data_IF_585119265363
#
_entry.id   IF_585119265363
#
_cell.length_a   1.000
_cell.length_b   1.000
_cell.length_c   1.000
_cell.angle_alpha   90.00
_cell.angle_beta   90.00
_cell.angle_gamma   90.00
#
_symmetry.space_group_name_H-M   'P 1'
#
loop_
_entity.id
_entity.type
_entity.pdbx_description
1 polymer ?
#
# COMPACT_ATOMS: atom_id res chain seq x y z
N UNK A 1 44.68 -17.36 5.17
CA UNK A 1 43.11 -17.82 4.76
C UNK A 1 42.48 -16.17 5.45
N UNK A 2 42.10 -15.84 4.01
CA UNK A 2 41.51 -14.41 3.72
C UNK A 2 39.76 -14.88 3.68
N UNK A 3 39.33 -13.77 4.14
CA UNK A 3 38.02 -13.69 4.41
C UNK A 3 37.46 -12.69 3.17
N UNK A 4 36.47 -13.00 2.39
CA UNK A 4 35.95 -12.35 1.29
C UNK A 4 35.14 -11.07 1.74
N UNK A 5 35.09 -9.82 1.68
CA UNK A 5 35.19 -8.34 2.35
C UNK A 5 33.38 -8.53 1.75
N UNK A 6 32.18 -8.28 2.52
CA UNK A 6 31.45 -7.89 2.07
C UNK A 6 30.99 -6.94 1.13
N UNK A 7 31.17 -6.65 -0.13
CA UNK A 7 30.85 -6.03 -1.40
C UNK A 7 29.24 -5.55 -0.86
N UNK A 8 28.67 -4.01 -0.77
CA UNK A 8 27.45 -3.58 -1.69
C UNK A 8 25.99 -4.17 -1.13
N UNK A 9 25.61 -4.07 0.08
CA UNK A 9 24.12 -4.16 0.33
C UNK A 9 23.01 -3.85 -1.27
N UNK A 10 22.60 -5.01 -2.02
CA UNK A 10 22.17 -4.46 -3.02
C UNK A 10 20.58 -3.87 -2.15
N UNK A 11 19.75 -3.35 -2.85
CA UNK A 11 18.61 -3.34 -1.77
C UNK A 11 18.00 -4.78 -2.40
N UNK A 12 17.41 -4.84 -0.58
CA UNK A 12 16.41 -6.17 -0.48
C UNK A 12 15.02 -5.49 -1.31
N UNK A 13 14.49 -5.62 -2.46
CA UNK A 13 13.20 -5.34 -2.86
C UNK A 13 12.31 -6.04 -2.31
N UNK A 14 11.11 -6.20 -2.04
CA UNK A 14 10.09 -7.31 -1.57
C UNK A 14 10.09 -8.37 -2.53
N UNK A 15 10.07 -7.96 -4.19
CA UNK A 15 10.15 -9.39 -4.66
C UNK A 15 11.56 -10.48 -4.48
N UNK A 16 12.42 -9.98 -3.99
CA UNK A 16 13.66 -10.74 -3.83
C UNK A 16 13.71 -12.10 -2.51
N UNK A 17 12.96 -11.76 -1.77
CA UNK A 17 12.51 -12.70 -0.45
C UNK A 17 11.59 -14.25 -1.18
N UNK A 18 10.52 -13.69 -1.86
CA UNK A 18 9.91 -15.26 -2.12
C UNK A 18 11.23 -15.76 -3.15
N UNK A 19 11.98 -15.34 -4.15
CA UNK A 19 12.66 -15.50 -4.83
C UNK A 19 14.04 -16.51 -3.79
N UNK A 20 13.88 -16.48 -2.78
CA UNK A 20 15.09 -16.94 -1.61
C UNK A 20 13.89 -17.38 -0.99
N UNK A 21 13.08 -18.01 -0.52
CA UNK A 21 12.61 -19.33 0.16
C UNK A 21 11.92 -20.47 -1.42
N UNK A 22 12.29 -19.93 -2.65
CA UNK A 22 11.88 -20.93 -3.40
C UNK A 22 13.78 -21.32 -3.22
N UNK A 23 14.51 -21.08 -3.42
CA UNK A 23 15.92 -21.15 -3.33
C UNK A 23 16.94 -22.17 -1.82
N UNK A 24 16.17 -21.41 -0.94
CA UNK A 24 16.40 -22.95 0.08
C UNK A 24 15.70 -23.80 0.08
N UNK A 25 14.38 -24.23 -0.55
CA UNK A 25 13.83 -25.66 -0.78
C UNK A 25 14.62 -26.04 -1.66
N UNK A 26 14.88 -25.40 -2.73
CA UNK A 26 15.55 -25.94 -4.12
C UNK A 26 16.97 -26.60 -3.52
N UNK A 27 17.91 -25.50 -2.80
CA UNK A 27 19.03 -25.62 -1.79
C UNK A 27 18.87 -27.09 -1.00
N UNK A 28 18.09 -27.06 -0.05
CA UNK A 28 17.59 -28.03 0.37
C UNK A 28 17.31 -29.61 0.23
N UNK A 29 16.86 -29.56 -1.25
CA UNK A 29 16.48 -30.94 -2.06
C UNK A 29 17.83 -30.98 -2.55
N UNK A 30 19.03 -30.53 -3.03
CA UNK A 30 20.15 -30.80 -3.37
C UNK A 30 20.75 -31.20 -2.05
N UNK A 31 20.69 -30.57 -0.93
CA UNK A 31 21.91 -30.96 0.32
C UNK A 31 20.69 -31.99 0.83
N UNK A 32 19.95 -32.51 0.34
CA UNK A 32 19.43 -34.08 1.14
C UNK A 32 19.36 -34.80 0.13
N UNK A 33 19.67 -34.93 -1.12
CA UNK A 33 20.16 -36.18 -2.37
C UNK A 33 21.17 -37.27 -1.93
N UNK A 34 20.49 -38.30 -0.65
CA UNK A 34 21.07 -39.36 0.09
C UNK A 34 21.41 -39.23 1.34
N UNK A 35 20.95 -37.93 2.11
CA UNK A 35 21.16 -38.19 3.57
C UNK A 35 19.47 -37.59 4.26
N UNK A 36 19.17 -38.49 5.21
CA UNK A 36 17.66 -38.47 6.26
C UNK A 36 18.67 -37.69 7.03
N UNK A 37 18.35 -36.58 7.29
CA UNK A 37 18.12 -35.79 8.38
C UNK A 37 17.12 -34.95 8.93
N UNK A 38 17.03 -36.32 10.13
CA UNK A 38 15.61 -36.11 10.57
C UNK A 38 15.08 -35.00 11.32
N UNK A 39 15.91 -33.89 11.71
CA UNK A 39 15.70 -32.75 11.88
C UNK A 39 15.70 -31.28 11.07
N UNK A 40 15.81 -31.91 9.91
CA UNK A 40 15.59 -30.73 8.45
C UNK A 40 13.95 -30.60 8.15
N UNK A 41 13.21 -30.95 8.53
CA UNK A 41 11.99 -30.55 7.74
C UNK A 41 11.29 -29.38 9.07
N UNK A 42 11.69 -30.22 10.23
CA UNK A 42 11.24 -29.13 11.32
C UNK A 42 11.65 -27.69 11.81
N UNK A 43 12.83 -27.72 11.05
CA UNK A 43 13.09 -26.50 11.35
C UNK A 43 13.03 -25.82 9.79
N UNK A 44 12.82 -26.49 8.96
CA UNK A 44 12.62 -25.35 7.72
C UNK A 44 11.26 -25.37 8.01
N UNK A 45 10.00 -25.63 8.48
CA UNK A 45 9.19 -25.29 8.76
C UNK A 45 8.77 -24.19 9.69
N UNK A 46 9.72 -23.58 10.69
CA UNK A 46 9.98 -23.45 12.01
C UNK A 46 10.32 -21.21 10.67
N UNK A 47 11.91 -21.93 10.22
CA UNK A 47 12.06 -20.79 9.11
C UNK A 47 10.86 -20.31 8.42
N UNK A 48 10.35 -21.17 7.25
CA UNK A 48 9.15 -20.56 6.60
C UNK A 48 8.29 -19.83 7.33
N UNK A 49 7.73 -19.81 8.63
CA UNK A 49 6.96 -19.76 9.84
C UNK A 49 7.13 -18.32 9.88
N UNK A 50 8.41 -18.01 10.44
CA UNK A 50 9.25 -17.27 10.73
C UNK A 50 9.25 -16.29 9.88
N UNK A 51 9.59 -16.49 8.66
CA UNK A 51 9.61 -15.89 7.22
C UNK A 51 8.24 -15.19 6.50
N UNK A 52 7.37 -15.74 6.68
CA UNK A 52 5.90 -15.85 6.75
C UNK A 52 5.81 -14.36 7.85
N UNK A 53 5.53 -14.26 8.56
CA UNK A 53 5.34 -13.55 9.75
C UNK A 53 6.53 -12.02 9.91
N UNK A 54 7.35 -12.36 9.20
CA UNK A 54 7.66 -10.86 8.44
C UNK A 54 7.89 -10.34 7.55
N UNK A 55 7.45 -11.26 6.45
CA UNK A 55 6.96 -10.41 5.24
C UNK A 55 5.14 -10.06 5.55
N UNK A 56 4.37 -10.62 6.16
CA UNK A 56 3.10 -10.10 6.90
C UNK A 56 3.22 -8.61 7.43
N UNK A 57 4.10 -8.71 8.55
CA UNK A 57 4.17 -7.34 9.63
C UNK A 57 5.38 -6.66 8.16
N UNK A 58 5.84 -6.59 7.63
CA UNK A 58 6.35 -5.73 6.23
C UNK A 58 5.03 -5.30 5.54
N UNK A 59 4.31 -6.40 4.96
CA UNK A 59 3.07 -5.64 4.49
C UNK A 59 2.17 -4.84 4.78
N UNK A 60 1.89 -5.11 6.02
CA UNK A 60 0.70 -4.67 7.33
C UNK A 60 1.68 -3.12 7.16
N UNK A 61 2.87 -3.09 7.87
CA UNK A 61 3.26 -1.78 7.68
C UNK A 61 3.04 -0.59 6.18
N UNK A 62 3.88 -1.19 5.31
CA UNK A 62 3.82 -0.68 4.15
C UNK A 62 2.01 -0.37 3.91
N UNK A 63 0.97 -0.64 4.12
CA UNK A 63 0.13 -0.82 4.25
C UNK A 63 -0.56 0.37 4.74
N UNK A 64 -0.31 0.55 5.85
CA UNK A 64 -0.35 1.42 6.92
C UNK A 64 0.07 2.82 6.66
N UNK A 65 1.27 3.17 6.21
CA UNK A 65 1.88 3.77 5.00
C UNK A 65 1.48 4.44 4.18
N UNK A 66 1.31 3.70 3.45
CA UNK A 66 0.85 3.62 2.10
C UNK A 66 -0.70 4.30 1.86
N UNK A 67 -2.10 3.98 2.62
CA UNK A 67 -3.10 4.14 2.64
C UNK A 67 -3.14 4.99 3.37
N UNK A 68 -2.51 5.55 4.58
CA UNK A 68 -2.22 6.95 5.30
C UNK A 68 -1.76 8.09 4.16
N UNK A 69 -1.00 7.88 3.13
CA UNK A 69 -0.20 8.86 2.26
C UNK A 69 -1.18 9.22 1.33
N UNK A 70 -1.91 8.16 0.72
CA UNK A 70 -2.99 8.78 0.04
C UNK A 70 -4.22 9.28 0.60
N UNK A 71 -4.71 9.17 1.90
CA UNK A 71 -5.85 9.65 2.28
C UNK A 71 -5.05 11.03 2.31
N UNK A 72 -3.83 11.59 3.11
CA UNK A 72 -3.08 12.66 3.50
C UNK A 72 -3.04 13.41 1.79
N UNK A 73 -2.64 12.87 1.39
CA UNK A 73 -2.15 13.08 -0.45
C UNK A 73 -3.40 13.56 -0.87
N UNK A 74 -4.74 12.99 -1.07
CA UNK A 74 -5.60 13.23 -1.46
C UNK A 74 -6.31 14.89 -0.96
N UNK A 75 -6.30 14.58 0.22
CA UNK A 75 -6.90 15.78 1.17
C UNK A 75 -6.50 17.05 1.45
N UNK A 76 -4.90 16.85 1.23
CA UNK A 76 -4.09 17.88 0.63
C UNK A 76 -4.40 18.70 -0.80
N UNK A 77 -4.54 17.85 -1.69
CA UNK A 77 -4.80 18.08 -3.24
C UNK A 77 -5.94 18.55 -3.28
N UNK A 78 -7.46 18.12 -2.82
CA UNK A 78 -8.63 18.33 -3.08
C UNK A 78 -8.64 19.56 -2.44
N UNK A 79 -7.82 20.21 -1.28
CA UNK A 79 -7.91 21.43 -0.35
C UNK A 79 -7.23 22.57 -1.35
N UNK A 80 -5.94 22.71 -1.67
CA UNK A 80 -5.36 23.61 -2.27
C UNK A 80 -6.46 23.65 -3.84
N UNK A 81 -7.15 22.67 -4.66
CA UNK A 81 -7.17 22.68 -6.15
C UNK A 81 -9.20 23.68 -5.38
N UNK A 82 -9.65 23.05 -4.77
CA UNK A 82 -10.70 23.49 -4.23
C UNK A 82 -10.50 24.64 -3.10
N UNK A 83 -9.58 25.37 -3.41
CA UNK A 83 -9.56 27.15 -2.63
C UNK A 83 -9.46 26.83 -0.80
N UNK A 84 -9.44 25.70 -0.10
CA UNK A 84 -9.99 25.40 1.32
C UNK A 84 -9.18 25.57 1.88
N UNK A 85 -9.91 25.69 3.22
CA UNK A 85 -8.63 26.31 4.26
C UNK A 85 -7.35 25.03 4.43
N UNK A 86 -6.36 25.44 5.10
CA UNK A 86 -5.07 24.29 5.24
C UNK A 86 -5.68 23.55 6.33
N UNK A 87 -4.78 22.54 6.37
CA UNK A 87 -5.20 21.38 7.15
C UNK A 87 -4.25 21.96 8.88
N UNK A 88 -5.01 22.05 9.68
CA UNK A 88 -4.58 21.73 11.14
C UNK A 88 -2.80 21.08 11.25
N UNK A 89 -2.34 21.35 12.26
CA UNK A 89 -1.82 20.06 12.58
C UNK A 89 -1.85 19.04 13.25
N UNK A 90 -2.88 19.22 13.90
CA UNK A 90 -3.57 17.88 14.36
C UNK A 90 -4.19 17.25 13.74
N UNK A 91 -5.21 17.69 12.58
CA UNK A 91 -5.51 16.86 11.60
C UNK A 91 -4.46 16.62 10.39
N UNK A 92 -3.71 17.03 10.31
CA UNK A 92 -1.89 16.40 9.65
C UNK A 92 -1.82 15.08 10.42
N UNK A 93 -2.17 15.44 11.59
CA UNK A 93 -1.56 14.06 12.48
C UNK A 93 -2.43 13.00 12.59
N UNK A 94 -3.02 13.43 12.64
CA UNK A 94 -4.52 12.02 12.72
C UNK A 94 -4.74 11.57 11.04
N UNK A 95 -4.08 12.42 10.04
CA UNK A 95 -4.32 11.98 8.74
C UNK A 95 -2.99 10.52 8.51
N UNK A 96 -2.01 10.86 9.09
CA UNK A 96 -1.08 10.16 9.37
C UNK A 96 -0.74 8.51 10.09
N UNK A 97 -2.11 8.60 10.71
CA UNK A 97 -2.17 7.26 10.86
C UNK A 97 -2.89 6.25 9.92
N UNK A 98 -3.12 5.41 10.32
CA UNK A 98 -3.93 4.15 9.40
C UNK A 98 -5.48 4.67 8.89
N UNK A 99 -5.79 4.76 8.05
CA UNK A 99 -7.17 5.15 8.00
C UNK A 99 -7.72 3.96 7.79
N UNK A 100 -9.34 4.56 7.85
CA UNK A 100 -10.58 3.10 7.87
C UNK A 100 -9.96 2.77 6.23
N UNK A 101 -10.86 2.01 5.60
CA UNK A 101 -11.09 1.10 4.78
C UNK A 101 -11.96 2.34 3.88
N UNK A 102 -13.01 2.97 5.22
CA UNK A 102 -14.40 3.99 4.30
C UNK A 102 -13.44 4.91 3.90
N UNK A 103 -12.73 5.70 4.99
CA UNK A 103 -11.90 6.93 4.20
C UNK A 103 -10.88 6.81 2.91
N UNK A 104 -10.31 5.83 2.91
CA UNK A 104 -9.37 5.32 1.71
C UNK A 104 -10.28 5.28 0.61
N UNK A 105 -11.50 4.89 0.48
CA UNK A 105 -12.41 4.75 -0.63
C UNK A 105 -12.87 6.15 -0.67
N UNK A 106 -13.31 6.57 -0.05
CA UNK A 106 -13.65 7.97 -0.16
C UNK A 106 -12.55 9.04 -0.68
N UNK A 107 -11.49 8.93 -0.40
CA UNK A 107 -10.30 9.03 -0.89
C UNK A 107 -10.01 9.01 -2.37
N UNK A 108 -9.67 7.86 -2.52
CA UNK A 108 -9.50 7.00 -3.63
C UNK A 108 -10.91 7.66 -5.06
N UNK A 109 -12.07 7.55 -4.26
CA UNK A 109 -13.56 8.10 -4.95
C UNK A 109 -13.69 9.57 -5.78
N UNK A 110 -12.63 10.43 -5.47
CA UNK A 110 -12.31 11.80 -6.01
C UNK A 110 -11.27 11.87 -7.60
N UNK A 111 -12.30 12.62 -8.76
CA UNK A 111 -11.68 11.73 -9.74
C UNK A 111 -10.63 12.45 -9.65
N UNK A 112 -9.72 12.00 -11.04
CA UNK A 112 -7.98 12.97 -11.20
C UNK A 112 -8.39 14.51 -11.91
N UNK A 113 -9.98 14.34 -12.74
CA UNK A 113 -9.98 15.86 -13.25
C UNK A 113 -10.00 16.83 -11.88
N UNK A 114 -10.50 16.23 -10.64
CA UNK A 114 -10.94 17.55 -10.08
C UNK A 114 -9.49 17.80 -9.07
N UNK A 115 -8.95 16.77 -8.76
CA UNK A 115 -7.23 16.48 -7.62
C UNK A 115 -6.23 17.18 -9.07
N UNK A 116 -6.20 16.53 -10.54
CA UNK A 116 -5.10 17.33 -11.08
C UNK A 116 -5.08 18.02 -12.51
N UNK A 117 -5.96 19.09 -11.77
CA UNK A 117 -6.55 20.29 -12.40
C UNK A 117 -5.08 20.71 -13.63
N UNK A 118 -4.16 21.18 -12.85
CA UNK A 118 -2.75 21.64 -13.65
C UNK A 118 -2.27 20.80 -14.47
N UNK A 119 -2.83 19.67 -15.11
CA UNK A 119 -2.30 18.35 -15.70
C UNK A 119 -2.89 18.53 -16.57
N UNK A 120 -1.83 18.05 -17.94
CA UNK A 120 -2.50 17.55 -19.22
C UNK A 120 -3.59 16.77 -19.59
N UNK A 121 -4.37 16.74 -20.04
CA UNK A 121 -5.58 15.68 -20.61
C UNK A 121 -4.77 14.16 -20.14
N UNK A 122 -3.62 14.14 -21.14
CA UNK A 122 -3.71 12.55 -21.53
C UNK A 122 -3.00 11.93 -20.23
N UNK A 123 -2.25 13.05 -19.25
CA UNK A 123 -1.92 12.11 -17.98
C UNK A 123 -2.87 12.23 -16.79
N UNK A 124 -3.80 13.13 -17.15
CA UNK A 124 -5.17 12.94 -16.05
C UNK A 124 -6.11 11.66 -16.31
N UNK A 125 -5.87 11.48 -17.69
CA UNK A 125 -7.02 10.09 -18.21
C UNK A 125 -6.30 8.53 -17.24
N UNK A 126 -4.61 8.72 -18.06
CA UNK A 126 -3.71 7.96 -17.37
C UNK A 126 -3.93 7.19 -16.18
N UNK A 127 -4.27 8.60 -15.12
CA UNK A 127 -3.84 8.74 -13.24
C UNK A 127 -5.44 8.64 -13.23
N UNK A 128 -6.21 8.20 -13.60
CA UNK A 128 -7.71 8.21 -13.41
C UNK A 128 -7.85 6.75 -13.76
N UNK A 129 -7.30 6.04 -14.94
CA UNK A 129 -7.63 4.58 -14.90
C UNK A 129 -6.86 3.50 -13.78
N UNK A 130 -5.49 4.03 -13.42
CA UNK A 130 -4.97 3.82 -12.53
C UNK A 130 -5.59 3.71 -10.91
N UNK A 131 -6.24 4.86 -11.00
CA UNK A 131 -7.40 5.55 -9.16
C UNK A 131 -8.53 4.54 -9.48
N UNK A 132 -8.70 4.18 -10.72
CA UNK A 132 -9.84 3.62 -10.71
C UNK A 132 -10.46 2.02 -10.05
N UNK A 133 -8.84 1.49 -11.44
CA UNK A 133 -8.06 0.16 -10.99
C UNK A 133 -8.28 0.16 -8.94
N UNK A 134 -7.32 1.07 -8.76
CA UNK A 134 -6.93 1.07 -6.91
C UNK A 134 -8.36 1.16 -6.40
N UNK A 135 -9.15 2.03 -6.68
CA UNK A 135 -10.70 1.74 -5.87
C UNK A 135 -11.21 0.32 -6.06
N UNK A 136 -11.16 -0.20 -7.25
CA UNK A 136 -11.86 -1.28 -7.36
C UNK A 136 -11.31 -2.67 -6.53
N UNK A 137 -9.83 -3.03 -7.03
CA UNK A 137 -8.71 -3.97 -5.90
C UNK A 137 -9.43 -3.37 -4.04
N UNK A 138 -9.63 -2.11 -3.63
CA UNK A 138 -10.06 -1.91 -2.46
C UNK A 138 -11.11 -2.08 -2.02
N UNK A 139 -12.12 -2.36 -3.05
CA UNK A 139 -13.84 -2.35 -2.91
C UNK A 139 -13.61 -4.11 -2.53
N UNK A 140 -12.66 -4.47 -3.25
CA UNK A 140 -12.40 -6.23 -3.21
C UNK A 140 -12.14 -6.54 -2.03
N UNK A 141 -11.28 -6.06 -0.90
CA UNK A 141 -10.81 -6.19 -0.01
C UNK A 141 -12.00 -7.09 1.34
N UNK A 142 -13.18 -5.90 1.39
CA UNK A 142 -14.32 -6.10 2.07
C UNK A 142 -15.02 -7.32 1.77
N UNK A 143 -15.18 -7.83 0.29
CA UNK A 143 -15.59 -9.03 -0.11
C UNK A 143 -14.87 -10.13 0.45
N UNK A 144 -13.45 -10.25 0.24
CA UNK A 144 -12.20 -11.05 1.05
C UNK A 144 -12.57 -11.10 2.45
N UNK A 145 -12.40 -10.19 3.19
CA UNK A 145 -12.59 -10.02 4.53
C UNK A 145 -14.00 -10.30 5.21
N UNK A 146 -15.01 -10.29 4.08
CA UNK A 146 -16.27 -11.11 4.72
C UNK A 146 -16.54 -12.91 4.77
N UNK A 147 -15.32 -13.30 3.54
CA UNK A 147 -15.16 -14.79 3.54
C UNK A 147 -14.63 -15.42 4.89
N UNK A 148 -13.84 -14.15 5.50
CA UNK A 148 -12.44 -14.77 6.42
C UNK A 148 -13.61 -15.45 7.75
N UNK A 149 -14.46 -14.81 7.82
CA UNK A 149 -15.60 -15.70 9.28
C UNK A 149 -14.82 -15.46 10.95
N UNK A 150 -14.91 -16.10 11.87
CA UNK A 150 -14.63 -15.39 12.82
C UNK A 150 -13.42 -14.72 13.37
N UNK A 151 -13.98 -13.52 13.70
CA UNK A 151 -13.32 -12.56 14.37
C UNK A 151 -13.00 -11.38 13.65
N UNK A 152 -13.73 -10.79 12.40
CA UNK A 152 -13.61 -10.42 11.45
C UNK A 152 -15.37 -10.00 11.47
N UNK A 153 -15.65 -8.11 11.38
CA UNK A 153 -16.81 -7.98 11.58
C UNK A 153 -17.79 -8.44 9.98
N UNK A 154 -18.68 -9.05 10.72
CA UNK A 154 -19.75 -9.84 9.61
C UNK A 154 -21.02 -8.71 8.78
N UNK A 155 -20.50 -7.38 8.85
CA UNK A 155 -21.44 -6.77 8.50
C UNK A 155 -19.85 -5.71 7.13
N UNK A 156 -20.52 -5.41 5.95
CA UNK A 156 -19.54 -4.55 5.05
C UNK A 156 -19.85 -3.25 5.95
N UNK A 157 -20.75 -2.45 6.53
CA UNK A 157 -20.31 -1.05 7.42
C UNK A 157 -19.28 -1.30 8.36
N UNK A 158 -19.16 -2.73 9.10
CA UNK A 158 -18.55 -2.17 10.35
C UNK A 158 -17.32 -2.86 9.73
N UNK A 159 -17.11 -3.40 8.33
CA UNK A 159 -15.78 -3.40 7.82
C UNK A 159 -15.15 -2.08 6.77
N UNK A 160 -16.08 -0.95 6.81
CA UNK A 160 -15.61 0.05 5.87
C UNK A 160 -15.24 1.06 7.13
N UNK A 161 -15.83 1.00 8.40
CA UNK A 161 -15.38 1.65 9.51
C UNK A 161 -14.03 1.02 10.35
N UNK A 162 -13.47 -0.39 9.73
CA UNK A 162 -12.40 -1.04 10.20
C UNK A 162 -10.89 -0.48 9.40
N UNK A 163 -10.18 -0.67 10.54
CA UNK A 163 -8.77 -0.97 9.84
C UNK A 163 -8.51 -1.88 8.83
N UNK A 164 -7.45 -2.40 7.93
CA UNK A 164 -7.29 -3.08 7.54
C UNK A 164 -6.05 -4.09 8.43
N UNK A 165 -5.09 -3.45 9.15
CA UNK A 165 -4.33 -4.40 10.32
C UNK A 165 -5.90 -4.90 11.46
N UNK A 166 -6.28 -4.36 12.01
CA UNK A 166 -7.63 -4.69 12.83
C UNK A 166 -7.98 -6.36 12.57
N UNK A 167 -8.34 -6.49 11.13
CA UNK A 167 -9.21 -7.61 11.10
C UNK A 167 -8.12 -8.95 10.00
N UNK A 168 -6.56 -8.49 9.81
CA UNK A 168 -5.62 -9.10 9.03
C UNK A 168 -5.38 -10.43 10.35
N UNK A 169 -5.33 -11.49 9.29
CA UNK A 169 -5.14 -12.93 10.10
C UNK A 169 -4.04 -13.43 9.65
N UNK A 170 -3.23 -14.30 10.45
CA UNK A 170 -1.89 -14.99 10.01
C UNK A 170 -2.21 -16.06 9.78
N UNK A 171 -3.44 -17.14 9.85
CA UNK A 171 -3.79 -18.27 9.03
C UNK A 171 -4.44 -17.88 7.77
N UNK A 172 -4.49 -17.05 6.94
CA UNK A 172 -4.86 -16.85 6.13
C UNK A 172 -4.29 -15.60 4.71
N UNK A 173 -4.26 -15.39 3.91
CA UNK A 173 -3.70 -15.22 2.62
C UNK A 173 -4.33 -13.45 2.92
N UNK A 174 -2.87 -12.56 2.91
CA UNK A 174 -3.35 -11.16 3.37
C UNK A 174 -3.97 -10.25 2.10
N UNK A 175 -4.99 -9.68 3.00
CA UNK A 175 -6.15 -8.92 2.48
C UNK A 175 -5.56 -7.52 1.53
N UNK A 176 -4.27 -6.97 2.01
CA UNK A 176 -3.48 -6.06 1.40
C UNK A 176 -2.83 -6.72 -0.25
N UNK A 177 -2.69 -7.91 -0.42
CA UNK A 177 -2.17 -8.85 -1.40
C UNK A 177 -2.68 -8.28 -2.76
N UNK A 178 -1.71 -7.97 -3.73
CA UNK A 178 -2.65 -7.27 -4.93
C UNK A 178 -3.02 -6.01 -4.70
N UNK A 179 -3.10 -5.62 -3.87
CA UNK A 179 -3.55 -3.80 -3.56
C UNK A 179 -2.06 -3.11 -3.03
N UNK A 180 -1.83 -3.76 -2.30
CA UNK A 180 -0.23 -2.84 -2.40
C UNK A 180 0.76 -2.87 -3.20
N UNK A 181 0.74 -3.10 -4.78
CA UNK A 181 1.47 -3.43 -5.73
C UNK A 181 0.96 -2.19 -6.26
N UNK A 182 0.31 -1.77 -6.47
CA UNK A 182 -0.60 -0.11 -6.69
C UNK A 182 -0.98 0.83 -5.90
N UNK A 183 -1.16 0.67 -4.70
CA UNK A 183 -1.04 1.83 -3.67
C UNK A 183 -0.16 2.74 -3.26
N UNK A 184 0.95 1.99 -3.44
CA UNK A 184 2.29 2.06 -3.05
C UNK A 184 2.42 3.21 -3.96
N UNK A 185 3.20 2.80 -5.80
CA UNK A 185 3.17 4.25 -6.35
C UNK A 185 2.24 5.29 -6.67
N UNK A 186 1.00 5.05 -6.56
CA UNK A 186 -0.39 5.82 -6.33
C UNK A 186 -0.28 6.56 -5.01
N UNK A 187 0.45 6.24 -3.67
CA UNK A 187 0.94 7.17 -2.52
C UNK A 187 2.26 7.62 -3.19
N UNK A 188 3.04 7.62 -3.86
CA UNK A 188 4.26 8.36 -3.83
C UNK A 188 4.15 9.26 -5.17
N UNK A 189 3.16 9.63 -5.86
CA UNK A 189 2.46 10.63 -6.72
C UNK A 189 2.36 12.06 -6.04
N UNK A 190 1.87 11.97 -4.46
CA UNK A 190 1.57 12.92 -3.66
C UNK A 190 2.10 14.42 -4.48
N UNK A 191 3.45 14.07 -3.20
CA UNK A 191 4.14 14.92 -3.37
C UNK A 191 4.78 16.04 -4.47
N UNK A 192 4.81 14.95 -5.64
CA UNK A 192 5.37 15.46 -6.78
C UNK A 192 4.07 16.64 -7.94
N UNK A 193 3.00 16.16 -7.39
CA UNK A 193 1.63 16.58 -7.60
C UNK A 193 1.31 18.05 -7.23
N UNK A 194 0.89 17.91 -5.60
CA UNK A 194 1.18 19.14 -5.02
C UNK A 194 2.50 20.21 -5.04
N UNK A 195 3.16 19.86 -5.64
CA UNK A 195 4.65 20.41 -5.66
C UNK A 195 4.35 21.38 -7.27
N UNK A 196 3.71 20.81 -8.05
CA UNK A 196 3.17 20.96 -9.49
C UNK A 196 2.49 21.82 -9.49
N UNK A 197 1.15 21.42 -9.01
CA UNK A 197 0.18 22.51 -8.64
C UNK A 197 0.66 23.73 -7.70
N UNK A 198 1.05 23.82 -6.88
CA UNK A 198 1.96 25.23 -6.30
C UNK A 198 2.54 26.08 -6.69
N UNK A 199 3.44 25.36 -7.98
CA UNK A 199 3.80 26.23 -8.62
C UNK A 199 3.34 26.99 -9.59
N UNK A 200 2.36 25.87 -10.71
CA UNK A 200 1.54 26.17 -11.35
C UNK A 200 0.60 27.82 -10.36
N UNK A 201 0.43 27.46 -9.54
CA UNK A 201 -0.55 28.70 -8.81
C UNK A 201 0.04 29.95 -8.93
N UNK A 202 1.40 29.69 -8.34
CA UNK A 202 1.98 30.77 -8.40
C UNK A 202 2.57 31.52 -9.44
N UNK A 203 2.26 30.91 -10.57
CA UNK A 203 2.70 31.08 -11.83
C UNK A 203 1.82 31.69 -12.69
N UNK A 204 0.17 31.66 -11.50
CA UNK A 204 -1.26 32.28 -12.83
C UNK A 204 -1.82 31.39 -13.54
N UNK A 205 -0.73 30.10 -13.88
CA UNK A 205 -1.30 29.22 -14.99
C UNK A 205 -2.52 27.77 -14.68
N UNK A 206 -3.06 28.78 -13.98
CA UNK A 206 -3.67 27.79 -13.47
C UNK A 206 -5.47 28.26 -13.92
N UNK A 207 -6.24 27.12 -14.44
CA UNK A 207 -7.65 27.65 -15.31
C UNK A 207 -8.54 28.14 -13.50
N UNK A 208 -8.62 29.40 -13.83
CA UNK A 208 -9.82 29.88 -12.82
C UNK A 208 -11.03 28.58 -13.22
N UNK A 209 -11.25 28.42 -11.87
CA UNK A 209 -12.27 27.23 -11.63
C UNK A 209 -12.63 27.75 -10.28
N UNK A 210 -14.10 28.45 -10.57
CA UNK A 210 -14.73 28.40 -8.72
C UNK A 210 -15.48 27.02 -8.82
N UNK A 211 -14.89 26.42 -7.73
CA UNK A 211 -16.03 25.27 -7.54
C UNK A 211 -17.37 26.20 -6.80
N UNK A 212 -18.38 26.02 -7.10
CA UNK A 212 -19.69 26.51 -6.67
C UNK A 212 -20.43 25.26 -6.17
#
# INVERSE_FOLDING_TARGET
MDFPAFTEAAPVTALAVPHRSYRLEENAEMYTHGRALAHDLDALHELSRLADHYERGVGLLTWRYASAAVVLGTSILDRVTGGRPALTAAAVTALCEEPTLGQLRDALSIPCTDLLIAREPVFRDRHEEERQALLHAVEGIIECAAELGDGVPGTAAALWAGRLTAFDRLDTDPLYEGVLTRLLPFAEQFPNEISWYLKQSRAGALPRQIRT
#
